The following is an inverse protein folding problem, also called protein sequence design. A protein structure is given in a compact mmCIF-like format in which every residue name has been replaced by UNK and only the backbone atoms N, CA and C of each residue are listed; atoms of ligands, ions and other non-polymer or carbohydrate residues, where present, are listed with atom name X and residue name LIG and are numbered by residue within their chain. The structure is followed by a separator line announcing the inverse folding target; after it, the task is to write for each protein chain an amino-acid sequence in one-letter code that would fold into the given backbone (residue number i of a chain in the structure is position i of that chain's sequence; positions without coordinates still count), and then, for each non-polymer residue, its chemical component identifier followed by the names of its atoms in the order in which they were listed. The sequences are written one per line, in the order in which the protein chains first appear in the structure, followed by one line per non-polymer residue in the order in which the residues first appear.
data_IF_316385180840
#
_entry.id   IF_316385180840
#
_cell.length_a   1.000
_cell.length_b   1.000
_cell.length_c   1.000
_cell.angle_alpha   90.00
_cell.angle_beta   90.00
_cell.angle_gamma   90.00
#
_symmetry.space_group_name_H-M   'P 1'
#
loop_
_entity.id
_entity.type
_entity.pdbx_description
1 polymer ?
#
# COMPACT_ATOMS: atom_id res chain seq x y z
N UNK A 1 -15.64 4.61 25.93
CA UNK A 1 -14.15 4.78 24.42
C UNK A 1 -14.95 3.16 23.54
N UNK A 2 -15.11 3.48 22.38
CA UNK A 2 -15.94 2.55 21.71
C UNK A 2 -14.56 2.47 20.48
N UNK A 3 -14.46 1.19 20.72
CA UNK A 3 -13.35 0.59 19.67
C UNK A 3 -13.52 1.01 18.08
N UNK A 4 -13.15 1.69 17.61
CA UNK A 4 -13.18 1.94 16.17
C UNK A 4 -13.63 0.34 15.34
N UNK A 5 -14.59 0.72 14.25
CA UNK A 5 -15.41 -0.17 13.75
C UNK A 5 -13.94 -0.99 12.90
N UNK A 6 -13.46 -2.17 13.22
CA UNK A 6 -12.43 -2.31 12.41
C UNK A 6 -12.79 -3.30 10.92
N UNK A 7 -13.28 -2.68 10.18
CA UNK A 7 -13.59 -2.77 8.71
C UNK A 7 -14.35 -3.65 8.25
N UNK A 8 -15.50 -4.38 9.07
CA UNK A 8 -16.36 -5.61 8.78
C UNK A 8 -17.65 -4.21 7.44
N UNK A 9 -16.96 -4.49 6.53
CA UNK A 9 -18.23 -4.23 5.20
C UNK A 9 -17.40 -4.04 4.04
N UNK A 10 -16.36 -3.07 4.28
CA UNK A 10 -15.09 -2.98 2.92
C UNK A 10 -15.65 -4.25 1.91
N UNK A 11 -15.70 -4.16 0.59
CA UNK A 11 -15.52 -5.12 -0.13
C UNK A 11 -13.45 -5.14 -0.82
N UNK A 12 -13.13 -5.91 -0.83
CA UNK A 12 -11.72 -6.47 -0.99
C UNK A 12 -11.43 -5.49 -1.64
N UNK A 13 -10.15 -4.29 -1.86
CA UNK A 13 -10.10 -3.33 -2.67
C UNK A 13 -9.31 -4.07 -3.89
N UNK A 14 -9.84 -3.76 -4.87
CA UNK A 14 -9.50 -4.64 -6.21
C UNK A 14 -8.08 -3.96 -6.94
N UNK A 15 -7.38 -3.10 -6.24
CA UNK A 15 -5.95 -2.48 -6.82
C UNK A 15 -6.21 -2.01 -8.38
N UNK A 16 -7.09 -0.96 -8.42
CA UNK A 16 -7.66 0.08 -9.96
C UNK A 16 -6.72 0.94 -9.12
N UNK A 17 -6.66 1.96 -10.78
CA UNK A 17 -6.22 3.44 -10.32
C UNK A 17 -5.45 3.92 -9.53
N UNK A 18 -6.72 3.78 -8.52
CA UNK A 18 -6.73 4.31 -6.93
C UNK A 18 -6.21 3.59 -5.65
N UNK A 19 -5.49 2.86 -6.37
CA UNK A 19 -4.44 1.26 -5.51
C UNK A 19 -4.33 2.21 -3.95
N UNK A 20 -3.66 3.46 -4.23
CA UNK A 20 -3.01 3.98 -2.65
C UNK A 20 -3.91 4.32 -1.94
N UNK A 21 -5.13 4.88 -2.50
CA UNK A 21 -6.32 5.24 -1.76
C UNK A 21 -7.02 4.27 -1.58
N UNK A 22 -7.42 3.15 -2.13
CA UNK A 22 -7.65 2.04 -1.77
C UNK A 22 -6.95 1.53 -0.30
N UNK A 23 -5.26 1.10 -0.46
CA UNK A 23 -4.47 0.57 0.97
C UNK A 23 -4.85 1.56 1.88
N UNK A 24 -4.78 3.03 1.93
CA UNK A 24 -4.77 3.81 3.05
C UNK A 24 -6.17 3.58 3.44
N UNK A 25 -7.21 3.48 2.71
CA UNK A 25 -8.83 3.57 3.45
C UNK A 25 -9.18 1.71 3.92
N UNK A 26 -8.48 0.89 3.83
CA UNK A 26 -9.29 -1.15 3.75
C UNK A 26 -8.94 -1.08 5.34
N UNK A 27 -8.70 0.23 5.98
CA UNK A 27 -8.55 -1.02 7.64
C UNK A 27 -7.39 -2.06 7.45
N UNK A 28 -6.83 -2.63 6.78
CA UNK A 28 -5.82 -3.49 6.19
C UNK A 28 -4.40 -2.94 6.45
N UNK A 29 -3.94 -1.53 6.51
CA UNK A 29 -2.54 -1.21 6.58
C UNK A 29 -2.12 -1.04 7.80
N UNK A 30 -1.08 -1.58 8.47
CA UNK A 30 -0.51 -0.63 9.40
C UNK A 30 0.23 0.71 9.14
N UNK A 31 1.17 0.75 10.62
CA UNK A 31 1.90 2.06 10.15
C UNK A 31 3.09 1.97 8.94
N UNK A 32 3.74 1.25 9.01
CA UNK A 32 4.98 0.32 7.68
C UNK A 32 3.80 0.54 6.13
N UNK A 33 2.87 -0.02 5.84
CA UNK A 33 2.51 0.16 4.62
C UNK A 33 1.70 1.92 4.58
N UNK A 34 1.31 2.07 5.58
CA UNK A 34 0.92 3.88 5.55
C UNK A 34 2.12 4.31 4.96
N UNK A 35 3.01 4.68 5.96
CA UNK A 35 4.36 5.28 5.93
C UNK A 35 5.04 4.83 3.98
N UNK A 36 5.26 3.64 4.03
CA UNK A 36 5.67 3.50 2.03
C UNK A 36 4.73 4.00 1.38
N UNK A 37 3.89 3.84 1.55
CA UNK A 37 2.32 4.54 0.92
C UNK A 37 2.11 6.20 0.62
N UNK A 38 2.58 6.67 1.74
CA UNK A 38 2.51 7.78 1.73
C UNK A 38 4.11 8.47 0.90
N UNK A 39 4.95 7.90 1.19
CA UNK A 39 6.30 7.86 0.71
C UNK A 39 5.94 8.08 -1.11
N UNK A 40 5.24 6.29 -1.65
CA UNK A 40 4.87 6.45 -3.26
C UNK A 40 4.35 7.86 -3.37
N UNK A 41 3.36 8.44 -2.73
CA UNK A 41 2.71 9.51 -3.06
C UNK A 41 3.32 11.05 -3.42
N UNK A 42 4.16 11.32 -2.18
CA UNK A 42 5.46 11.94 -2.13
C UNK A 42 6.48 12.24 -3.46
N UNK A 43 6.85 10.84 -3.46
CA UNK A 43 7.98 11.19 -4.88
C UNK A 43 7.23 10.92 -5.96
N UNK A 44 5.88 10.05 -6.31
CA UNK A 44 5.62 10.13 -7.65
C UNK A 44 4.57 11.70 -7.98
N UNK A 45 4.30 12.05 -6.88
CA UNK A 45 4.04 13.75 -7.42
C UNK A 45 5.29 15.15 -8.14
N UNK A 46 6.24 14.90 -7.66
CA UNK A 46 8.10 15.36 -7.63
C UNK A 46 8.28 14.56 -9.29
N UNK A 47 7.86 13.83 -9.45
CA UNK A 47 8.46 13.05 -10.71
C UNK A 47 7.63 13.55 -11.57
N UNK A 48 5.92 14.09 -11.91
CA UNK A 48 4.88 14.31 -12.50
C UNK A 48 5.63 15.52 -12.57
N UNK A 49 5.99 16.39 -11.59
CA UNK A 49 6.07 18.03 -11.74
C UNK A 49 7.42 18.04 -12.97
N UNK A 50 7.96 17.34 -12.85
CA UNK A 50 9.27 17.20 -13.64
C UNK A 50 8.97 16.63 -14.85
N UNK A 51 8.50 15.16 -15.23
CA UNK A 51 8.24 15.12 -16.84
C UNK A 51 7.25 16.25 -17.25
N UNK A 52 6.15 16.80 -16.47
CA UNK A 52 5.55 17.89 -17.41
C UNK A 52 5.79 19.14 -17.32
N UNK A 53 7.24 19.09 -17.21
CA UNK A 53 8.31 20.44 -17.57
C UNK A 53 9.36 20.06 -18.42
N UNK A 54 10.27 20.97 -18.68
CA UNK A 54 11.34 20.96 -19.51
C UNK A 54 12.19 18.87 -19.26
N UNK A 55 11.73 18.79 -18.66
CA UNK A 55 12.77 16.98 -18.39
C UNK A 55 11.79 15.80 -19.42
N UNK A 56 11.03 16.67 -20.28
CA UNK A 56 10.35 15.29 -21.19
C UNK A 56 11.21 15.81 -22.46
N UNK A 57 11.71 17.19 -22.69
CA UNK A 57 12.94 17.45 -23.63
C UNK A 57 14.14 16.91 -23.42
N UNK A 58 14.73 16.75 -22.11
CA UNK A 58 16.07 16.20 -21.46
C UNK A 58 16.48 14.88 -22.17
N UNK A 59 15.32 13.85 -21.21
CA UNK A 59 15.50 12.95 -21.28
C UNK A 59 15.33 12.10 -22.59
N UNK A 60 14.49 12.50 -23.55
CA UNK A 60 14.55 11.75 -25.24
C UNK A 60 13.41 10.67 -24.41
N UNK A 61 12.83 10.07 -25.87
CA UNK A 61 11.95 9.38 -25.80
C UNK A 61 12.21 7.42 -25.53
N UNK A 62 13.55 7.11 -25.89
CA UNK A 62 14.17 5.78 -25.41
C UNK A 62 14.21 6.03 -23.50
N UNK A 63 14.43 7.26 -23.35
CA UNK A 63 14.87 7.10 -21.82
C UNK A 63 13.62 6.92 -20.81
N UNK A 64 12.71 7.41 -21.58
CA UNK A 64 11.42 7.73 -20.77
C UNK A 64 10.85 6.14 -20.96
N UNK A 65 10.74 6.05 -22.29
CA UNK A 65 10.54 4.59 -22.31
C UNK A 65 10.75 3.29 -21.74
N UNK A 66 12.17 3.70 -21.30
CA UNK A 66 12.91 2.35 -19.82
C UNK A 66 12.37 3.03 -18.60
N UNK A 67 12.53 3.84 -18.44
CA UNK A 67 12.06 4.69 -16.94
C UNK A 67 10.40 4.38 -16.63
N UNK A 68 9.51 4.78 -17.65
CA UNK A 68 8.13 4.16 -17.62
C UNK A 68 7.86 2.78 -17.09
N UNK A 69 8.63 1.95 -17.97
CA UNK A 69 8.73 0.20 -18.17
C UNK A 69 9.57 -0.22 -16.72
N UNK A 70 10.15 0.31 -15.92
CA UNK A 70 10.69 -0.14 -14.48
C UNK A 70 9.29 0.70 -13.58
N UNK A 71 8.90 1.76 -13.58
CA UNK A 71 7.79 2.28 -12.61
C UNK A 71 6.70 1.21 -12.71
N UNK A 72 6.16 0.78 -13.96
CA UNK A 72 5.32 -0.26 -14.17
C UNK A 72 5.55 -1.67 -13.94
N UNK A 73 6.60 -2.26 -13.81
CA UNK A 73 7.00 -3.20 -12.86
C UNK A 73 6.81 -3.36 -11.53
N UNK A 74 7.16 -1.86 -11.45
CA UNK A 74 7.27 -1.63 -9.91
C UNK A 74 5.93 -1.60 -9.53
N UNK A 75 4.89 -0.68 -9.98
CA UNK A 75 3.45 -0.89 -9.73
C UNK A 75 2.92 -2.30 -10.21
N UNK A 76 3.12 -3.25 -10.69
CA UNK A 76 3.11 -4.70 -10.76
C UNK A 76 2.99 -5.10 -9.79
N UNK A 77 4.32 -5.50 -8.85
CA UNK A 77 4.88 -6.02 -8.07
C UNK A 77 3.80 -5.45 -6.40
N UNK A 78 3.32 -4.05 -6.31
CA UNK A 78 2.29 -3.64 -5.97
C UNK A 78 1.34 -4.45 -5.33
N UNK A 79 0.57 -4.21 -7.24
CA UNK A 79 -1.01 -5.19 -7.67
C UNK A 79 -1.01 -6.54 -6.72
N UNK A 80 0.44 -6.78 -6.91
CA UNK A 80 0.13 -8.62 -7.20
C UNK A 80 0.78 -8.89 -5.36
N UNK A 81 1.68 -8.21 -4.58
CA UNK A 81 1.61 -8.17 -3.14
C UNK A 81 0.04 -7.59 -2.85
N UNK A 82 -0.40 -6.35 -2.92
CA UNK A 82 -2.01 -6.22 -2.63
C UNK A 82 -3.08 -7.35 -2.90
N UNK A 83 -3.38 -8.01 -4.00
CA UNK A 83 -3.69 -9.21 -4.07
C UNK A 83 -3.75 -10.78 -3.00
N UNK A 84 -2.59 -10.17 -3.10
CA UNK A 84 -2.37 -11.25 -2.09
C UNK A 84 -2.55 -11.10 -0.50
N UNK A 85 -2.42 -9.38 -0.17
CA UNK A 85 -2.74 -9.18 1.10
C UNK A 85 -4.42 -9.21 1.41
N UNK A 86 -5.36 -9.14 0.10
CA UNK A 86 -6.48 -9.10 -0.12
C UNK A 86 -7.11 -10.66 -0.07
N UNK A 87 -6.63 -11.49 -0.45
CA UNK A 87 -6.72 -12.39 -0.68
C UNK A 87 -7.33 -13.41 0.48
N UNK A 88 -6.10 -13.53 1.55
CA UNK A 88 -5.31 -13.46 2.74
C UNK A 88 -6.71 -12.95 3.96
N UNK A 89 -7.29 -11.78 3.71
CA UNK A 89 -8.21 -11.33 4.32
C UNK A 89 -10.05 -11.97 4.29
N UNK A 90 -9.37 -11.93 2.77
CA UNK A 90 -10.74 -12.90 2.52
C UNK A 90 -11.03 -14.27 3.19
N UNK A 91 -9.67 -14.59 3.01
CA UNK A 91 -9.60 -16.61 4.04
C UNK A 91 -10.49 -15.78 5.63
N UNK A 92 -9.48 -15.17 5.99
CA UNK A 92 -10.03 -14.67 7.66
C UNK A 92 -11.15 -14.13 7.99
N UNK A 93 -11.78 -13.62 7.07
CA UNK A 93 -13.08 -12.77 7.00
C UNK A 93 -14.32 -13.41 7.91
N UNK A 94 -14.70 -14.87 7.97
CA UNK A 94 -15.24 -15.12 8.80
C UNK A 94 -14.68 -15.71 10.08
N UNK A 95 -13.79 -15.90 10.56
CA UNK A 95 -12.91 -16.03 11.90
C UNK A 95 -13.32 -14.85 12.22
N UNK A 96 -12.92 -13.45 11.50
CA UNK A 96 -12.90 -11.77 12.05
C UNK A 96 -14.14 -11.36 12.37
N UNK A 97 -15.22 -11.83 11.34
CA UNK A 97 -16.75 -11.52 11.56
C UNK A 97 -17.16 -12.78 12.91
N UNK A 98 -16.95 -13.49 13.28
CA UNK A 98 -16.93 -14.52 14.35
C UNK A 98 -16.29 -14.01 15.64
N UNK A 99 -15.21 -13.08 16.05
CA UNK A 99 -14.89 -12.24 16.96
C UNK A 99 -15.69 -11.11 16.90
N UNK A 100 -15.87 -10.61 16.01
CA UNK A 100 -16.75 -9.30 16.51
C UNK A 100 -18.49 -9.67 16.77
N UNK A 101 -18.91 -10.64 16.75
CA UNK A 101 -19.71 -11.37 16.89
C UNK A 101 -20.28 -12.13 18.21
N UNK A 102 -18.92 -12.14 18.85
CA UNK A 102 -18.79 -13.10 19.81
C UNK A 102 -19.13 -12.46 21.17
N UNK A 103 -20.83 -12.49 21.97
CA UNK A 103 -20.78 -11.92 23.21
C UNK A 103 -19.77 -12.52 24.46
N UNK A 104 -19.44 -11.62 25.30
CA UNK A 104 -19.05 -12.16 26.55
C UNK A 104 -17.56 -11.88 26.70
N UNK A 105 -16.92 -11.62 25.47
CA UNK A 105 -15.59 -11.23 25.46
C UNK A 105 -15.25 -10.08 25.62
N UNK A 106 -14.67 -9.90 26.83
CA UNK A 106 -13.73 -8.38 27.15
C UNK A 106 -12.92 -7.93 25.91
N UNK A 107 -12.35 -6.66 26.28
CA UNK A 107 -11.66 -6.26 25.27
C UNK A 107 -10.44 -6.65 24.56
N UNK A 108 -9.84 -7.01 25.69
CA UNK A 108 -8.51 -8.14 25.94
C UNK A 108 -8.54 -9.06 24.93
N UNK A 109 -9.30 -9.95 25.27
CA UNK A 109 -9.78 -11.58 24.93
C UNK A 109 -10.20 -11.20 23.42
N UNK A 110 -10.70 -9.86 23.25
CA UNK A 110 -11.02 -9.75 21.47
C UNK A 110 -10.19 -9.55 20.69
N UNK A 111 -9.08 -8.65 21.29
CA UNK A 111 -7.78 -8.00 20.71
C UNK A 111 -6.41 -9.05 20.52
N UNK A 112 -6.64 -10.21 21.53
CA UNK A 112 -5.76 -11.25 21.04
C UNK A 112 -6.51 -12.35 20.54
N UNK A 113 -7.83 -12.63 19.98
CA UNK A 113 -8.45 -13.35 19.37
C UNK A 113 -8.47 -12.40 17.79
N UNK A 114 -8.44 -11.78 17.66
CA UNK A 114 -7.91 -10.97 16.13
C UNK A 114 -6.27 -10.82 15.78
N UNK A 115 -5.62 -10.91 16.42
CA UNK A 115 -4.01 -10.75 16.50
C UNK A 115 -3.86 -12.23 16.11
N UNK A 116 -4.38 -13.24 16.62
CA UNK A 116 -4.48 -14.92 16.63
C UNK A 116 -4.51 -15.15 14.75
N UNK A 117 -5.81 -14.36 14.67
CA UNK A 117 -6.72 -14.67 13.14
C UNK A 117 -5.56 -13.79 12.40
N UNK A 118 -5.45 -12.74 12.52
CA UNK A 118 -4.52 -11.99 11.77
C UNK A 118 -3.16 -13.29 11.33
N UNK A 119 -2.35 -13.76 12.39
CA UNK A 119 -1.10 -14.09 12.23
C UNK A 119 -1.46 -15.97 12.09
N UNK A 120 -2.86 -16.16 12.05
CA UNK A 120 -3.08 -17.62 11.79
C UNK A 120 -3.26 -17.84 9.61
N UNK A 121 -3.68 -16.16 9.32
CA UNK A 121 -4.18 -15.99 7.88
C UNK A 121 -3.19 -15.43 6.86
N UNK A 122 -1.50 -15.59 7.81
CA UNK A 122 -0.51 -14.80 7.16
C UNK A 122 -0.40 -13.26 7.14
N UNK A 123 -1.56 -12.18 7.84
CA UNK A 123 -1.59 -10.80 6.71
C UNK A 123 -0.23 -9.92 7.64
N UNK A 124 0.70 -10.55 8.82
CA UNK A 124 1.67 -9.57 8.81
C UNK A 124 2.52 -9.86 7.70
N UNK A 125 2.92 -10.89 7.63
CA UNK A 125 4.28 -11.37 6.27
C UNK A 125 3.24 -10.86 4.77
N UNK A 126 1.93 -10.80 4.65
CA UNK A 126 1.63 -9.74 3.34
C UNK A 126 1.66 -8.64 3.76
N UNK A 127 1.79 -8.01 4.71
CA UNK A 127 1.52 -6.59 4.85
C UNK A 127 2.97 -5.88 4.56
N UNK A 128 3.90 -6.84 5.45
CA UNK A 128 5.44 -6.72 5.45
C UNK A 128 6.08 -7.18 3.83
N UNK A 129 5.30 -7.83 2.66
CA UNK A 129 5.57 -7.71 1.76
C UNK A 129 5.20 -6.46 0.64
N UNK A 130 4.21 -6.20 0.95
CA UNK A 130 3.17 -4.50 0.32
C UNK A 130 3.95 -3.54 0.73
N UNK A 131 4.50 -3.68 2.06
CA UNK A 131 5.45 -2.36 2.47
C UNK A 131 6.69 -2.69 1.58
N UNK A 132 7.45 -3.68 1.64
CA UNK A 132 8.90 -3.41 0.98
C UNK A 132 8.27 -2.96 -0.52
N UNK A 133 6.89 -3.83 -1.08
CA UNK A 133 7.06 -3.66 -2.32
C UNK A 133 6.75 -1.91 -3.02
N UNK A 134 6.08 -1.46 -1.79
CA UNK A 134 5.57 0.35 -1.95
C UNK A 134 7.48 1.18 -1.41
N UNK A 135 8.01 0.24 -0.96
CA UNK A 135 9.30 1.27 -0.74
C UNK A 135 10.15 1.13 -2.02
N UNK A 136 9.87 0.00 -2.44
CA UNK A 136 10.69 -0.16 -3.94
C UNK A 136 10.66 0.40 -4.87
N UNK A 137 9.00 0.59 -5.16
CA UNK A 137 8.53 1.66 -5.70
C UNK A 137 8.58 2.99 -5.45
N UNK A 138 8.85 3.44 -4.34
CA UNK A 138 9.30 4.75 -4.19
C UNK A 138 10.68 4.79 -4.42
N UNK A 139 11.56 4.63 -3.94
CA UNK A 139 13.16 3.98 -4.83
C UNK A 139 13.25 4.40 -5.74
N UNK A 140 12.28 3.36 -7.17
CA UNK A 140 12.41 4.14 -8.54
C UNK A 140 12.28 5.15 -8.55
N UNK A 141 11.38 5.51 -8.24
CA UNK A 141 10.76 7.33 -8.10
C UNK A 141 12.06 8.21 -8.31
N UNK A 142 12.46 8.13 -6.62
CA UNK A 142 13.35 8.61 -6.33
C UNK A 142 14.84 8.78 -7.71
N UNK A 143 14.66 7.35 -7.92
CA UNK A 143 16.42 7.53 -8.84
C UNK A 143 15.76 7.95 -9.67
N UNK A 144 14.30 8.62 -10.23
CA UNK A 144 14.55 9.32 -11.73
C UNK A 144 15.05 10.45 -11.29
N UNK A 145 15.09 11.01 -12.74
CA UNK A 145 15.96 12.51 -12.51
C UNK A 145 14.98 13.34 -12.15
N UNK A 146 15.41 14.13 -10.82
CA UNK A 146 14.13 14.84 -10.71
C UNK A 146 14.69 16.60 -10.70
N UNK A 147 14.74 17.71 -10.95
CA UNK A 147 14.82 18.92 -10.85
C UNK A 147 16.02 19.86 -9.98
N UNK A 148 16.93 19.66 -10.18
CA UNK A 148 18.53 19.91 -9.26
C UNK A 148 18.21 21.80 -8.73
N UNK A 149 16.59 21.50 -8.77
CA UNK A 149 16.24 23.08 -8.44
C UNK A 149 15.72 23.05 -6.91
N UNK A 150 15.42 21.95 -6.70
CA UNK A 150 14.79 21.73 -5.34
C UNK A 150 15.78 21.34 -3.94
N UNK A 151 17.11 20.82 -4.63
CA UNK A 151 18.26 20.69 -3.46
C UNK A 151 18.65 22.33 -2.83
N UNK A 152 18.60 23.23 -3.34
CA UNK A 152 19.10 24.69 -3.05
C UNK A 152 17.78 25.51 -2.49
N UNK A 153 16.72 25.05 -2.05
CA UNK A 153 15.70 25.62 -1.10
C UNK A 153 16.06 25.44 0.25
#
# INVERSE_FOLDING_TARGET
MRLPDLGVGTPAPTGGPRLLGEVLSSGLADPAVCEAAGRVLIVSSRFTAWATGDGLTEAGAGELGRMSADVDAGWSAVHEAWRELARRQEASAADRRAITTAIGMSVRERIEAYRKADAEAGLDEARAALAGALTALAARHEALPHRASWDRG
#
